data_IF_229214919761
#
_entry.id   IF_229214919761
#
_cell.length_a   1.000
_cell.length_b   1.000
_cell.length_c   1.000
_cell.angle_alpha   90.00
_cell.angle_beta   90.00
_cell.angle_gamma   90.00
#
_symmetry.space_group_name_H-M   'P 1'
#
loop_
_entity.id
_entity.type
_entity.pdbx_description
1 polymer ?
#
# COMPACT_ATOMS: atom_id res chain seq x y z
N UNK A 1 -9.20 -8.56 -24.34
CA UNK A 1 -8.65 -9.23 -23.15
C UNK A 1 -8.63 -10.78 -22.91
N UNK A 2 -7.71 -11.25 -22.22
CA UNK A 2 -7.60 -12.87 -22.24
C UNK A 2 -8.75 -13.28 -21.12
N UNK A 3 -9.39 -14.16 -21.18
CA UNK A 3 -10.17 -14.65 -20.04
C UNK A 3 -9.61 -15.42 -18.94
N UNK A 4 -8.06 -16.05 -19.09
CA UNK A 4 -7.21 -16.44 -18.28
C UNK A 4 -6.51 -15.79 -17.54
N UNK A 5 -6.67 -14.19 -17.71
CA UNK A 5 -5.89 -13.14 -17.21
C UNK A 5 -6.64 -12.87 -16.23
N UNK A 6 -8.25 -12.45 -16.45
CA UNK A 6 -9.42 -12.22 -15.56
C UNK A 6 -9.76 -13.25 -14.74
N UNK A 7 -9.41 -14.72 -14.97
CA UNK A 7 -9.95 -15.85 -14.15
C UNK A 7 -9.09 -15.45 -12.77
N UNK A 8 -9.98 -16.14 -11.44
CA UNK A 8 -9.92 -15.71 -9.74
C UNK A 8 -8.80 -14.45 -9.49
N UNK A 9 -10.30 -13.45 -9.74
CA UNK A 9 -9.68 -12.13 -8.95
C UNK A 9 -8.14 -11.79 -9.55
N UNK A 10 -7.32 -12.20 -10.62
CA UNK A 10 -6.07 -11.71 -10.92
C UNK A 10 -5.89 -10.34 -11.03
N UNK A 11 -7.05 -10.12 -11.41
CA UNK A 11 -6.77 -8.20 -11.66
C UNK A 11 -7.54 -7.39 -10.86
N UNK A 12 -7.80 -7.73 -9.80
CA UNK A 12 -8.03 -6.66 -8.37
C UNK A 12 -7.03 -6.04 -7.74
N UNK A 13 -7.08 -4.41 -7.85
CA UNK A 13 -6.50 -3.96 -7.52
C UNK A 13 -5.62 -3.17 -9.05
N UNK A 14 -6.13 -3.84 -9.87
CA UNK A 14 -5.02 -2.98 -11.46
C UNK A 14 -5.83 -2.01 -12.10
N UNK A 15 -4.41 -1.39 -12.65
CA UNK A 15 -4.95 -0.13 -13.75
C UNK A 15 -5.03 -0.22 -14.73
N UNK A 16 -6.50 -0.08 -15.57
CA UNK A 16 -6.39 -0.07 -16.73
C UNK A 16 -7.02 1.36 -17.63
N UNK A 17 -5.81 2.04 -18.50
CA UNK A 17 -6.33 3.30 -19.16
C UNK A 17 -5.49 3.35 -20.40
N UNK A 18 -5.98 4.15 -21.43
CA UNK A 18 -5.23 4.00 -22.61
C UNK A 18 -4.06 4.81 -22.80
N UNK A 19 -3.18 4.21 -23.82
CA UNK A 19 -1.73 4.11 -23.95
C UNK A 19 -1.32 5.46 -23.40
N UNK A 20 -0.48 5.12 -22.98
CA UNK A 20 0.25 6.99 -22.15
C UNK A 20 -0.35 7.78 -21.34
N UNK A 21 -1.88 7.35 -20.86
CA UNK A 21 -2.70 7.88 -20.02
C UNK A 21 -2.44 7.52 -18.21
N UNK A 22 -1.87 6.40 -18.66
CA UNK A 22 -1.35 5.71 -17.07
C UNK A 22 -0.45 5.79 -16.45
N UNK A 23 -0.82 6.29 -14.92
CA UNK A 23 0.66 6.80 -13.78
C UNK A 23 1.09 6.00 -13.93
N UNK A 24 2.45 6.59 -13.12
CA UNK A 24 3.53 6.13 -13.29
C UNK A 24 4.00 4.38 -12.30
N UNK A 25 4.44 3.53 -12.31
CA UNK A 25 4.84 2.58 -11.24
C UNK A 25 5.87 2.56 -10.62
N UNK A 26 5.42 2.17 -9.43
CA UNK A 26 6.12 2.56 -8.10
C UNK A 26 6.81 0.95 -7.65
N UNK A 27 7.99 1.25 -7.26
CA UNK A 27 8.62 0.48 -6.85
C UNK A 27 8.91 0.31 -5.36
N UNK A 28 9.26 1.85 -4.66
CA UNK A 28 9.63 2.04 -3.72
C UNK A 28 8.83 3.76 -3.33
N UNK A 29 7.82 3.65 -2.04
CA UNK A 29 6.54 5.08 -2.06
C UNK A 29 7.58 5.76 -0.57
N UNK A 30 7.08 6.61 -0.79
CA UNK A 30 8.10 7.99 0.56
C UNK A 30 6.14 8.99 0.45
N UNK A 31 6.00 7.92 1.90
CA UNK A 31 4.02 8.03 2.52
C UNK A 31 4.25 9.17 3.97
N UNK A 32 3.55 10.41 3.44
CA UNK A 32 3.48 11.24 4.60
C UNK A 32 1.95 10.13 5.24
N UNK A 33 2.12 10.08 6.65
CA UNK A 33 1.85 9.46 7.69
C UNK A 33 0.53 9.67 9.02
N UNK A 34 0.06 8.83 9.14
CA UNK A 34 -0.67 9.95 10.74
C UNK A 34 -1.36 8.52 11.17
N UNK A 35 -0.89 7.77 12.59
CA UNK A 35 -1.28 6.84 12.55
C UNK A 35 -2.50 7.11 13.55
N UNK A 36 -3.50 6.22 13.90
CA UNK A 36 -4.55 6.27 14.82
C UNK A 36 -4.11 5.88 15.97
N UNK A 37 -4.83 6.83 17.54
CA UNK A 37 -4.76 6.42 18.19
C UNK A 37 -5.36 4.85 19.19
N UNK A 38 -5.70 4.12 18.31
CA UNK A 38 -6.09 2.89 18.43
C UNK A 38 -6.72 2.11 17.59
N UNK A 39 -6.72 0.76 17.98
CA UNK A 39 -7.42 0.38 17.09
C UNK A 39 -9.12 -0.18 16.62
N UNK A 40 -9.11 0.02 15.29
CA UNK A 40 -10.94 0.52 15.17
C UNK A 40 -11.04 -0.98 15.01
N UNK A 41 -12.34 -1.46 16.10
CA UNK A 41 -13.30 -2.60 15.14
C UNK A 41 -12.78 -3.51 16.58
N UNK A 42 -12.31 -3.18 17.72
CA UNK A 42 -11.44 -4.38 18.58
C UNK A 42 -12.08 -4.08 19.55
N UNK A 43 -13.42 -5.22 20.26
CA UNK A 43 -14.04 -5.44 21.18
C UNK A 43 -13.40 -6.43 22.06
N UNK A 44 -12.30 -5.83 22.93
CA UNK A 44 -12.06 -6.74 24.23
C UNK A 44 -12.12 -6.18 25.26
N UNK A 45 -13.13 -6.57 26.30
CA UNK A 45 -12.96 -5.38 27.22
C UNK A 45 -11.73 -5.71 28.43
N UNK A 46 -11.23 -6.66 27.66
CA UNK A 46 -9.84 -7.02 29.25
C UNK A 46 -7.95 -6.45 28.67
N UNK A 47 -8.11 -6.18 27.82
CA UNK A 47 -6.53 -5.55 27.37
C UNK A 47 -6.72 -4.31 26.71
N UNK A 48 -7.11 -2.89 27.37
CA UNK A 48 -6.91 -1.19 27.48
C UNK A 48 -5.28 -1.01 26.94
N UNK A 49 -4.23 -1.63 27.18
CA UNK A 49 -2.95 -2.00 26.61
C UNK A 49 -2.68 -2.10 25.24
N UNK A 50 -3.62 -3.41 24.98
CA UNK A 50 -3.16 -3.85 23.48
C UNK A 50 -3.95 -3.26 22.58
N UNK A 51 -4.92 -2.12 22.91
CA UNK A 51 -5.55 -1.14 21.72
C UNK A 51 -4.67 -0.16 21.06
N UNK A 52 -3.59 0.10 21.89
CA UNK A 52 -2.63 1.50 21.44
C UNK A 52 -1.89 0.86 20.24
N UNK A 53 -2.24 1.95 19.15
CA UNK A 53 -0.99 1.48 17.79
C UNK A 53 0.12 2.26 18.24
N UNK A 54 0.68 1.08 18.17
CA UNK A 54 2.63 1.20 18.61
C UNK A 54 3.31 2.03 16.83
N UNK A 55 4.54 2.70 17.47
CA UNK A 55 5.01 3.66 16.18
C UNK A 55 5.27 2.61 14.99
N UNK A 56 6.02 3.33 13.70
CA UNK A 56 6.07 2.32 12.78
C UNK A 56 7.76 1.59 13.21
N UNK A 57 8.14 0.69 12.56
CA UNK A 57 9.21 -0.04 12.78
C UNK A 57 10.31 -0.16 11.70
N UNK A 58 11.15 0.02 11.61
CA UNK A 58 12.23 -0.40 10.48
C UNK A 58 12.37 -2.04 10.15
N UNK A 59 12.02 -2.43 8.95
CA UNK A 59 11.81 -3.89 8.47
C UNK A 59 10.85 -4.30 8.85
N UNK A 60 9.98 -4.39 9.26
CA UNK A 60 8.28 -4.63 9.63
C UNK A 60 7.62 -4.98 7.83
N UNK A 61 6.66 -5.31 7.76
CA UNK A 61 6.09 -5.90 7.10
C UNK A 61 4.46 -5.14 7.19
N UNK A 62 3.78 -4.08 6.70
CA UNK A 62 2.96 -3.61 6.46
C UNK A 62 1.91 -3.90 5.05
N UNK A 63 0.39 -4.11 5.18
CA UNK A 63 -0.07 -3.75 4.25
C UNK A 63 -0.75 -2.27 4.02
N UNK A 64 -0.23 -1.86 2.99
CA UNK A 64 -1.03 -0.74 2.19
C UNK A 64 -1.81 -1.01 1.30
N UNK A 65 -2.76 -0.25 1.44
CA UNK A 65 -4.12 -0.57 0.42
C UNK A 65 -3.62 1.38 -0.48
N UNK A 66 -3.94 1.32 -1.52
CA UNK A 66 -3.80 2.41 -2.37
C UNK A 66 -4.70 1.98 -3.67
N UNK A 67 -6.00 3.28 -3.30
CA UNK A 67 -7.31 2.83 -4.08
C UNK A 67 -7.68 1.47 -3.95
N UNK A 68 -7.87 0.66 -4.84
CA UNK A 68 -8.01 -0.96 -4.76
C UNK A 68 -6.83 -1.62 -4.54
N UNK A 69 -6.23 -0.92 -4.94
CA UNK A 69 -4.54 -2.17 -4.31
C UNK A 69 -3.96 -2.61 -3.51
N UNK A 70 -4.10 -3.52 -2.84
CA UNK A 70 -3.74 -4.07 -1.80
C UNK A 70 -2.48 -4.94 -2.08
N UNK A 71 -1.03 -4.11 -1.91
CA UNK A 71 0.10 -4.69 -1.38
C UNK A 71 0.76 -4.83 -0.35
N UNK A 72 2.05 -5.86 0.18
CA UNK A 72 2.41 -5.96 0.83
C UNK A 72 3.77 -5.15 1.12
N UNK A 73 4.63 -3.79 2.10
CA UNK A 73 5.45 -2.89 1.95
C UNK A 73 6.17 -3.36 3.16
N UNK A 74 7.52 -3.19 2.70
CA UNK A 74 8.53 -3.44 3.85
C UNK A 74 8.76 -1.98 4.33
N UNK A 75 8.88 -1.45 5.77
CA UNK A 75 9.35 -0.49 5.73
C UNK A 75 10.80 -0.45 5.90
N UNK A 76 10.66 0.54 4.77
CA UNK A 76 12.73 0.30 4.64
C UNK A 76 13.59 1.79 5.50
N UNK A 77 12.57 2.64 5.87
CA UNK A 77 12.99 4.21 6.89
C UNK A 77 11.64 4.67 7.36
N UNK A 78 11.95 5.40 9.01
CA UNK A 78 10.97 5.93 9.35
C UNK A 78 11.43 7.29 9.82
N UNK A 79 10.89 8.55 9.61
CA UNK A 79 10.67 9.50 9.99
C UNK A 79 9.99 9.83 11.01
N UNK A 80 9.62 11.56 11.22
CA UNK A 80 8.72 11.70 12.21
C UNK A 80 7.31 11.60 12.00
N UNK A 81 6.98 12.03 10.65
CA UNK A 81 5.60 12.02 9.58
C UNK A 81 5.67 11.61 8.34
N UNK A 82 6.75 10.55 8.25
CA UNK A 82 7.04 10.59 6.68
C UNK A 82 7.71 8.77 7.04
N UNK A 83 7.47 8.13 6.02
CA UNK A 83 7.64 6.29 5.57
C UNK A 83 8.22 6.03 4.37
N UNK A 84 9.41 5.45 4.78
CA UNK A 84 9.66 4.65 3.08
C UNK A 84 9.52 3.33 3.37
N UNK A 85 9.05 3.23 2.04
CA UNK A 85 8.40 1.69 1.53
C UNK A 85 8.54 0.98 0.86
N UNK A 86 8.92 -0.31 0.74
CA UNK A 86 9.42 -1.06 -0.08
C UNK A 86 8.40 -1.92 -0.48
N UNK A 87 8.01 -2.06 -1.86
CA UNK A 87 6.60 -2.58 -2.47
C UNK A 87 7.19 -4.23 -2.75
N UNK A 88 6.20 -4.94 -2.45
CA UNK A 88 6.42 -6.45 -2.38
C UNK A 88 5.80 -6.47 -4.10
N UNK A 89 4.97 -5.72 -4.56
CA UNK A 89 4.65 -5.25 -5.73
C UNK A 89 4.54 -4.12 -6.21
N UNK A 90 5.24 -4.17 -7.76
CA UNK A 90 4.56 -2.90 -7.92
C UNK A 90 3.43 -2.45 -8.16
N UNK A 91 3.43 -0.78 -7.85
CA UNK A 91 1.55 -0.40 -7.83
C UNK A 91 1.73 0.87 -8.19
N UNK A 92 0.81 1.07 -9.49
CA UNK A 92 0.15 2.19 -10.60
C UNK A 92 -0.49 2.84 -9.85
N UNK A 93 0.24 4.36 -9.13
CA UNK A 93 -0.58 5.16 -8.71
C UNK A 93 -0.15 7.08 -8.83
N UNK A 94 -0.44 7.38 -8.33
CA UNK A 94 0.04 9.55 -8.51
C UNK A 94 0.38 9.26 -6.74
N UNK A 95 1.02 10.82 -7.04
CA UNK A 95 1.32 11.62 -6.22
C UNK A 95 0.74 12.25 -5.49
N UNK A 96 -0.25 12.28 -4.78
CA UNK A 96 -0.94 12.84 -3.48
C UNK A 96 -1.97 11.89 -3.39
N UNK A 97 -2.19 10.41 -3.68
CA UNK A 97 -3.33 9.67 -3.75
C UNK A 97 -2.72 9.16 -1.96
N UNK A 98 -4.51 8.54 -1.73
CA UNK A 98 -4.53 8.16 -0.31
C UNK A 98 -4.24 6.95 -0.04
N UNK A 99 -3.18 6.50 0.80
CA UNK A 99 -3.36 4.77 1.42
C UNK A 99 -3.79 4.89 2.77
N UNK A 100 -3.98 3.87 3.16
CA UNK A 100 -4.43 3.17 4.05
C UNK A 100 -3.39 2.08 4.74
N UNK A 101 -3.00 2.23 5.98
CA UNK A 101 -2.11 1.11 6.46
C UNK A 101 -2.40 0.51 7.51
N UNK A 102 -2.14 -0.87 7.62
CA UNK A 102 -2.76 -2.12 8.17
C UNK A 102 -1.49 -3.29 8.64
N UNK A 103 -1.16 -3.18 9.53
CA UNK A 103 -0.72 -4.37 10.54
C UNK A 103 -1.20 -5.59 10.99
N UNK A 104 -0.39 -6.58 10.71
CA UNK A 104 -0.69 -7.75 11.13
C UNK A 104 -0.49 -8.00 12.67
N UNK A 105 -2.01 -8.32 13.28
CA UNK A 105 -2.01 -8.22 14.59
C UNK A 105 -2.65 -9.79 14.93
N UNK A 106 -2.09 -10.47 15.49
CA UNK A 106 -2.90 -11.92 15.83
C UNK A 106 -3.60 -12.85 14.68
N UNK A 107 -2.50 -12.96 13.56
CA UNK A 107 -2.87 -13.35 12.37
C UNK A 107 -3.99 -12.36 11.58
N UNK A 108 -4.24 -10.98 12.51
CA UNK A 108 -5.42 -10.40 10.97
C UNK A 108 -4.64 -9.47 10.75
N UNK A 109 -5.31 -8.67 9.63
CA UNK A 109 -5.26 -7.45 9.29
C UNK A 109 -5.35 -6.24 10.12
N UNK A 110 -4.96 -5.03 10.75
CA UNK A 110 -5.88 -3.94 11.69
C UNK A 110 -5.33 -3.03 10.94
N UNK A 111 -6.37 -2.07 10.99
CA UNK A 111 -6.06 -0.92 10.12
C UNK A 111 -5.25 0.22 11.40
N UNK A 112 -4.45 0.58 11.17
CA UNK A 112 -3.25 1.16 11.91
C UNK A 112 -3.32 2.74 11.67
N UNK A 113 -3.54 3.26 10.85
CA UNK A 113 -3.46 4.58 10.14
C UNK A 113 -3.43 4.51 9.09
N UNK A 114 -4.07 6.39 8.15
CA UNK A 114 -3.83 6.96 6.69
C UNK A 114 -2.28 7.54 6.55
N UNK A 115 -2.19 7.44 5.47
CA UNK A 115 -1.62 8.27 4.90
C UNK A 115 -1.44 9.20 3.37
N UNK A 116 -0.17 9.48 2.72
CA UNK A 116 -0.94 10.37 1.40
C UNK A 116 0.57 9.74 0.49
N UNK A 117 0.76 9.38 -0.70
CA UNK A 117 1.94 9.59 -1.27
C UNK A 117 2.68 10.72 -1.95
N UNK A 118 3.61 10.98 -1.33
CA UNK A 118 4.70 12.08 -1.38
C UNK A 118 5.44 12.02 -2.68
N UNK A 119 6.23 11.31 -2.52
CA UNK A 119 7.26 10.55 -3.65
C UNK A 119 7.67 8.86 -3.31
N UNK A 120 8.21 8.51 -4.81
CA UNK A 120 8.64 6.89 -4.95
C UNK A 120 9.56 7.08 -5.80
N UNK A 121 10.17 5.21 -5.70
CA UNK A 121 11.14 5.40 -7.12
C UNK A 121 10.27 4.40 -8.13
N UNK A 122 10.46 5.04 -9.70
CA UNK A 122 9.52 4.14 -10.73
C UNK A 122 10.33 3.51 -11.27
N UNK A 123 9.82 2.58 -12.27
CA UNK A 123 10.33 1.67 -12.89
C UNK A 123 9.82 1.43 -14.18
N UNK A 124 10.34 2.03 -15.40
CA UNK A 124 10.10 1.91 -16.41
C UNK A 124 9.57 0.73 -16.93
N UNK A 125 8.53 0.94 -17.86
CA UNK A 125 7.58 -0.01 -18.39
C UNK A 125 7.90 0.15 -20.35
N UNK A 126 7.97 -1.28 -20.49
CA UNK A 126 8.46 -0.98 -21.68
C UNK A 126 7.15 -0.70 -22.82
N UNK A 127 6.96 -0.22 -23.92
CA UNK A 127 6.51 0.23 -24.73
C UNK A 127 5.50 -1.11 -25.08
N UNK A 128 4.36 -1.05 -25.70
CA UNK A 128 3.31 -2.28 -25.61
C UNK A 128 3.80 -2.67 -27.29
N UNK A 129 4.12 -3.74 -27.65
CA UNK A 129 4.04 -4.56 -28.95
C UNK A 129 3.06 -3.67 -29.82
N UNK A 130 3.85 -2.80 -31.03
CA UNK A 130 3.23 -2.88 -32.39
C UNK A 130 1.81 -3.82 -32.50
N UNK A 131 0.84 -3.18 -32.69
CA UNK A 131 -0.26 -4.13 -32.84
C UNK A 131 -0.30 -4.42 -34.68
N UNK A 132 -0.66 -6.26 -34.91
CA UNK A 132 -0.81 -6.31 -35.78
C UNK A 132 -1.80 -5.87 -36.96
#
# INVERSE_FOLDING_TARGET
MDPTLTRADRLVGQVLGELGSLPEVYVELEVSFQLLTRLIGVRTKEVENQMRVSKLTKGEILMVNIGSMSSGAKVIGVKKDMVKLQLTSPVCTTIGEKAALSRRVERQWRLIGRGQIEAGTTISVPPPPPLP
#
